data_IF_873123801587
#
_entry.id   IF_873123801587
#
_cell.length_a   1.000
_cell.length_b   1.000
_cell.length_c   1.000
_cell.angle_alpha   90.00
_cell.angle_beta   90.00
_cell.angle_gamma   90.00
#
_symmetry.space_group_name_H-M   'P 1'
#
loop_
_entity.id
_entity.type
_entity.pdbx_description
1 polymer ?
#
# COMPACT_ATOMS: atom_id res chain seq x y z
N UNK A 1 -22.12 1.43 2.37
CA UNK A 1 -21.46 2.17 1.72
C UNK A 1 -21.46 1.64 0.35
N UNK A 2 -20.89 2.26 -0.72
CA UNK A 2 -20.98 1.07 -2.45
C UNK A 2 -19.54 1.25 -2.28
N UNK A 3 -18.53 0.70 -2.66
CA UNK A 3 -17.35 0.09 -3.08
C UNK A 3 -16.99 1.60 -4.22
N UNK A 4 -16.33 2.09 -3.48
CA UNK A 4 -15.42 2.86 -4.56
C UNK A 4 -16.40 4.75 -4.37
N UNK A 5 -17.04 4.64 -3.35
CA UNK A 5 -17.48 6.02 -2.64
C UNK A 5 -16.61 6.87 -1.89
N UNK A 6 -16.42 8.34 -2.54
CA UNK A 6 -15.25 8.94 -1.79
C UNK A 6 -15.50 9.48 -0.24
N UNK A 7 -16.46 8.73 0.68
CA UNK A 7 -16.26 8.65 1.94
C UNK A 7 -15.92 7.16 2.28
N UNK A 8 -16.14 6.37 1.68
CA UNK A 8 -15.45 5.11 1.86
C UNK A 8 -13.29 5.21 1.67
N UNK A 9 -13.81 5.93 0.58
CA UNK A 9 -12.10 5.75 0.27
C UNK A 9 -11.59 6.63 0.52
N UNK A 10 -11.89 7.91 1.58
CA UNK A 10 -10.84 8.54 2.55
C UNK A 10 -11.11 8.12 3.63
N UNK A 11 -11.73 6.88 4.32
CA UNK A 11 -12.01 5.87 5.45
C UNK A 11 -10.66 5.09 5.26
N UNK A 12 -10.42 4.37 3.83
CA UNK A 12 -9.43 3.66 3.79
C UNK A 12 -8.20 4.33 3.75
N UNK A 13 -7.67 5.12 3.31
CA UNK A 13 -6.75 6.07 3.01
C UNK A 13 -6.19 6.97 4.59
N UNK A 14 -7.16 7.13 5.26
CA UNK A 14 -6.90 7.55 6.77
C UNK A 14 -6.54 6.83 7.82
N UNK A 15 -6.86 5.05 7.17
CA UNK A 15 -6.26 3.34 8.13
C UNK A 15 -5.11 3.79 7.85
N UNK A 16 -4.52 3.73 6.43
CA UNK A 16 -2.82 3.89 6.15
C UNK A 16 -2.08 4.53 6.72
N UNK A 17 -2.82 5.77 6.66
CA UNK A 17 -1.98 6.94 7.25
C UNK A 17 -1.87 6.66 8.96
N UNK A 18 -2.93 5.93 9.26
CA UNK A 18 -2.78 6.21 10.58
C UNK A 18 -1.97 5.15 11.34
N UNK A 19 -2.30 3.66 10.82
CA UNK A 19 -1.35 2.32 10.82
C UNK A 19 0.06 2.87 10.42
N UNK A 20 0.40 3.73 9.36
CA UNK A 20 1.88 3.53 8.99
C UNK A 20 2.60 4.74 10.26
N UNK A 21 1.53 6.21 10.63
CA UNK A 21 2.37 6.73 11.40
C UNK A 21 2.28 5.94 13.20
N UNK A 22 1.54 5.17 13.59
CA UNK A 22 1.56 5.01 14.63
C UNK A 22 2.55 3.71 15.11
N UNK A 23 2.74 2.61 13.43
CA UNK A 23 3.40 1.58 14.23
C UNK A 23 4.20 1.00 13.32
N UNK A 24 4.04 1.27 11.85
CA UNK A 24 5.31 1.28 10.96
C UNK A 24 6.21 2.34 10.77
N UNK A 25 6.31 3.50 10.62
CA UNK A 25 7.20 4.77 10.85
C UNK A 25 7.99 4.58 12.12
N UNK A 26 7.82 4.46 13.06
CA UNK A 26 8.49 4.17 14.42
C UNK A 26 9.77 3.24 14.23
N UNK A 27 9.43 1.79 13.61
CA UNK A 27 10.12 0.86 13.43
C UNK A 27 10.38 0.93 11.90
N UNK A 28 10.70 1.78 11.16
CA UNK A 28 11.48 1.38 10.34
C UNK A 28 12.61 1.63 10.19
N UNK A 29 13.52 0.82 9.80
CA UNK A 29 15.32 1.69 9.59
C UNK A 29 15.79 2.48 8.83
N UNK A 30 16.58 3.11 9.36
CA UNK A 30 16.91 4.56 8.33
C UNK A 30 17.09 4.24 6.97
N UNK A 31 16.25 4.92 6.71
CA UNK A 31 16.37 4.55 5.11
C UNK A 31 17.05 4.92 4.61
N UNK A 32 17.32 4.87 3.14
CA UNK A 32 18.30 5.25 2.25
C UNK A 32 17.39 5.89 1.40
N UNK A 33 17.83 6.79 0.35
CA UNK A 33 17.59 7.09 -0.73
C UNK A 33 16.57 6.78 -1.33
N UNK A 34 15.24 6.96 -2.00
CA UNK A 34 14.42 6.88 -2.83
C UNK A 34 15.30 6.19 -4.56
N UNK A 35 15.20 4.81 -4.89
CA UNK A 35 15.79 4.61 -5.89
C UNK A 35 14.63 4.70 -7.41
N UNK A 36 15.62 4.57 -8.17
CA UNK A 36 15.14 4.50 -9.40
C UNK A 36 14.51 3.76 -9.95
N UNK A 37 13.17 3.53 -10.66
CA UNK A 37 12.27 2.80 -11.05
C UNK A 37 12.21 2.48 -12.73
N UNK A 38 11.27 1.70 -12.90
CA UNK A 38 10.76 2.31 -14.27
C UNK A 38 10.26 3.18 -15.04
N UNK A 39 9.96 4.08 -16.28
CA UNK A 39 9.50 5.27 -16.18
C UNK A 39 8.09 4.86 -16.71
N UNK A 40 7.07 5.53 -15.96
CA UNK A 40 5.76 6.15 -16.34
C UNK A 40 4.85 5.90 -17.62
N UNK A 41 3.93 4.99 -17.63
CA UNK A 41 3.42 5.23 -19.15
C UNK A 41 3.40 6.59 -19.86
N UNK A 42 3.32 7.84 -19.05
CA UNK A 42 3.50 9.58 -19.81
C UNK A 42 5.05 9.84 -20.07
N UNK A 43 6.06 8.45 -19.48
CA UNK A 43 7.32 9.05 -19.66
C UNK A 43 7.44 7.57 -21.20
N UNK A 44 6.96 6.43 -21.35
CA UNK A 44 7.13 5.63 -22.04
C UNK A 44 6.96 5.58 -23.50
N UNK A 45 5.32 6.11 -23.48
CA UNK A 45 4.15 6.40 -24.44
C UNK A 45 4.05 7.71 -25.06
N UNK A 46 5.26 8.50 -25.82
CA UNK A 46 5.14 9.99 -26.21
C UNK A 46 3.99 9.94 -27.04
N UNK A 47 3.15 8.81 -28.06
CA UNK A 47 2.21 8.64 -28.65
C UNK A 47 0.49 8.57 -28.37
N UNK A 48 0.59 8.22 -27.31
CA UNK A 48 -0.75 7.81 -27.08
C UNK A 48 -1.62 9.26 -25.95
N UNK A 49 -3.11 9.02 -26.02
CA UNK A 49 -3.22 9.94 -24.58
C UNK A 49 -2.95 10.65 -23.82
N UNK A 50 -2.11 11.29 -23.38
CA UNK A 50 -1.83 11.72 -21.45
C UNK A 50 -2.47 11.32 -21.05
N UNK A 51 -2.11 10.70 -19.72
CA UNK A 51 -2.93 10.44 -18.59
C UNK A 51 -2.90 11.71 -17.66
N UNK A 52 -3.89 12.09 -16.86
CA UNK A 52 -4.01 12.90 -16.05
C UNK A 52 -2.58 12.83 -14.97
N UNK A 53 -2.14 14.01 -14.92
CA UNK A 53 -0.52 13.67 -14.03
C UNK A 53 -0.75 14.02 -12.98
N UNK A 54 0.29 13.73 -11.79
CA UNK A 54 0.52 14.04 -10.51
C UNK A 54 0.42 15.55 -9.40
N UNK A 55 1.01 16.43 -10.45
CA UNK A 55 0.42 17.79 -10.41
C UNK A 55 -0.89 18.27 -10.50
N UNK A 56 -1.63 17.77 -11.11
CA UNK A 56 -2.65 18.12 -11.69
C UNK A 56 -4.16 17.18 -10.27
N UNK A 57 -3.69 15.88 -10.61
CA UNK A 57 -4.55 14.95 -9.50
C UNK A 57 -4.56 15.10 -7.90
N UNK A 58 -2.94 14.64 -7.77
CA UNK A 58 -2.36 13.78 -6.32
C UNK A 58 -2.69 15.65 -5.77
N UNK A 59 -2.39 16.40 -5.95
CA UNK A 59 -2.10 18.07 -5.37
C UNK A 59 -3.58 18.43 -4.51
N UNK A 60 -4.77 18.09 -5.14
CA UNK A 60 -5.66 18.01 -4.67
C UNK A 60 -7.11 17.34 -3.87
N UNK A 61 -6.50 16.28 -3.95
CA UNK A 61 -6.89 14.78 -3.37
C UNK A 61 -6.81 14.01 -2.31
N UNK A 62 -7.30 13.48 -1.27
CA UNK A 62 -6.68 12.49 -0.12
C UNK A 62 -5.76 11.82 -0.55
N UNK A 63 -5.51 11.24 -1.98
CA UNK A 63 -4.62 10.34 -2.26
C UNK A 63 -3.15 10.76 -2.27
N UNK A 64 -2.96 12.28 -1.94
CA UNK A 64 -1.71 12.55 -2.18
C UNK A 64 -0.65 11.65 -1.09
N UNK A 65 -2.07 11.44 0.18
CA UNK A 65 -1.10 10.72 1.74
C UNK A 65 -0.76 9.62 1.48
N UNK A 66 -0.67 8.26 0.14
CA UNK A 66 0.19 7.35 -0.28
C UNK A 66 1.40 8.27 -0.59
N UNK A 67 1.63 9.09 -1.82
CA UNK A 67 2.97 9.89 -2.10
C UNK A 67 3.62 10.46 -0.84
N UNK A 68 2.99 10.78 0.11
CA UNK A 68 3.66 11.30 1.36
C UNK A 68 4.08 10.03 2.25
N UNK A 69 3.31 9.02 2.58
CA UNK A 69 3.84 7.98 3.18
C UNK A 69 5.13 7.00 2.29
N UNK A 70 4.59 7.18 1.16
CA UNK A 70 5.63 6.56 0.30
C UNK A 70 7.55 6.97 0.31
N UNK A 71 7.18 8.38 1.02
CA UNK A 71 8.44 9.46 0.63
C UNK A 71 9.36 8.78 1.87
N UNK A 72 8.69 8.74 2.99
CA UNK A 72 9.07 8.10 4.22
C UNK A 72 9.94 7.05 4.46
N UNK A 73 9.44 5.94 2.99
CA UNK A 73 10.23 4.65 3.03
C UNK A 73 11.33 4.12 1.98
N UNK A 74 11.78 5.52 1.87
CA UNK A 74 12.91 5.30 0.96
C UNK A 74 13.79 4.62 -0.10
N UNK A 75 14.65 3.25 0.38
CA UNK A 75 14.73 2.36 -0.49
C UNK A 75 13.78 1.75 -1.46
N UNK A 76 12.12 1.74 -0.78
CA UNK A 76 11.30 0.44 -0.88
C UNK A 76 10.77 1.48 -1.87
N UNK A 77 11.14 2.51 -2.38
CA UNK A 77 10.24 3.44 -2.95
C UNK A 77 11.10 3.63 -4.57
N UNK A 78 10.33 2.95 -5.55
CA UNK A 78 11.22 3.02 -7.09
C UNK A 78 10.17 4.04 -7.95
N UNK A 79 10.81 5.22 -7.89
CA UNK A 79 10.27 6.54 -8.50
C UNK A 79 11.16 6.44 -10.18
N UNK A 80 9.65 6.82 -11.16
CA UNK A 80 10.01 7.22 -12.37
C UNK A 80 11.63 7.62 -12.48
N UNK A 81 12.12 7.33 -13.33
CA UNK A 81 13.55 8.15 -13.65
C UNK A 81 13.26 10.05 -13.97
N UNK A 82 12.28 10.21 -14.32
CA UNK A 82 11.65 11.64 -14.89
C UNK A 82 10.84 11.95 -13.21
N UNK A 83 10.94 11.69 -12.17
CA UNK A 83 10.22 11.72 -11.13
C UNK A 83 9.60 13.01 -10.85
N UNK A 84 9.29 13.91 -11.67
CA UNK A 84 8.28 15.40 -11.84
C UNK A 84 6.47 14.85 -11.48
N UNK A 85 6.41 16.26 -11.59
CA UNK A 85 5.07 16.73 -11.97
C UNK A 85 4.05 15.97 -13.11
N UNK A 86 4.83 16.03 -14.00
CA UNK A 86 4.34 15.30 -15.38
C UNK A 86 3.70 13.70 -15.00
N UNK A 87 4.70 12.89 -14.21
CA UNK A 87 4.06 11.28 -13.82
C UNK A 87 2.55 11.20 -13.82
N UNK A 88 2.27 10.17 -14.73
CA UNK A 88 1.11 9.54 -14.46
C UNK A 88 0.53 9.31 -13.16
N UNK A 89 -0.50 10.23 -12.61
CA UNK A 89 -1.00 9.78 -11.33
C UNK A 89 -1.50 8.15 -10.79
N UNK A 90 -1.89 7.89 -11.92
CA UNK A 90 -2.02 5.96 -11.55
C UNK A 90 -0.98 5.31 -11.29
N UNK A 91 -0.41 5.65 -12.34
CA UNK A 91 1.18 5.12 -11.99
C UNK A 91 2.21 5.69 -10.85
N UNK A 92 1.84 6.17 -10.26
CA UNK A 92 2.37 6.62 -8.93
C UNK A 92 1.68 6.45 -7.71
N UNK A 93 0.21 6.85 -7.69
CA UNK A 93 -0.24 5.59 -6.87
C UNK A 93 0.00 3.75 -6.53
N UNK A 94 0.43 3.66 -7.89
CA UNK A 94 0.57 1.88 -7.88
C UNK A 94 2.27 2.09 -7.71
N UNK A 95 3.03 2.63 -7.87
CA UNK A 95 4.37 2.64 -7.45
C UNK A 95 4.25 3.08 -5.96
N UNK A 96 3.49 4.16 -5.25
CA UNK A 96 3.53 4.29 -3.87
C UNK A 96 2.87 3.12 -2.92
N UNK A 97 1.71 2.34 -3.65
CA UNK A 97 1.63 0.97 -3.02
C UNK A 97 2.12 0.52 -2.91
N UNK A 98 3.08 -0.46 -4.21
CA UNK A 98 3.91 -1.05 -3.73
C UNK A 98 5.09 -1.13 -2.79
N UNK A 99 5.70 0.08 -2.65
CA UNK A 99 6.34 0.86 -1.64
C UNK A 99 6.13 0.27 -0.36
N UNK A 100 4.61 0.75 0.04
CA UNK A 100 4.51 0.49 1.51
C UNK A 100 3.69 -0.67 1.74
N UNK A 101 3.24 -1.79 0.73
CA UNK A 101 3.41 -3.02 0.67
C UNK A 101 4.15 -3.65 1.19
N UNK A 102 5.78 -3.81 0.58
CA UNK A 102 7.01 -4.00 0.93
C UNK A 102 7.25 -3.58 2.12
N UNK A 103 7.69 -2.69 2.10
CA UNK A 103 7.78 -1.79 3.92
C UNK A 103 7.51 -2.41 5.32
N UNK A 104 5.89 -2.36 4.81
CA UNK A 104 5.02 -2.81 5.75
C UNK A 104 5.39 -4.71 6.09
N UNK A 105 5.73 -5.46 5.00
CA UNK A 105 5.24 -6.71 5.28
C UNK A 105 6.82 -6.44 5.83
N UNK A 106 8.53 -6.23 5.34
CA UNK A 106 9.54 -6.16 5.79
C UNK A 106 9.57 -6.11 7.42
N UNK A 107 8.71 -4.42 7.52
CA UNK A 107 8.73 -3.94 8.79
C UNK A 107 8.29 -4.86 10.09
N UNK A 108 7.19 -5.25 9.57
CA UNK A 108 6.06 -6.27 10.60
C UNK A 108 7.02 -7.84 10.33
N UNK A 109 7.80 -8.45 9.60
CA UNK A 109 8.82 -9.58 9.93
C UNK A 109 9.94 -9.06 10.78
N UNK A 110 10.43 -8.45 10.49
CA UNK A 110 12.01 -7.33 11.66
C UNK A 110 10.74 -7.36 12.91
N UNK A 111 9.97 -7.08 13.29
CA UNK A 111 9.46 -6.32 14.35
C UNK A 111 8.94 -7.95 15.53
N UNK A 112 8.36 -8.34 14.52
CA UNK A 112 8.48 -10.16 15.08
C UNK A 112 9.18 -11.29 15.26
N UNK A 113 10.28 -10.77 15.16
CA UNK A 113 11.26 -11.19 15.33
C UNK A 113 11.96 -12.57 13.84
N UNK A 114 10.80 -12.39 13.27
CA UNK A 114 10.87 -13.60 12.07
C UNK A 114 11.49 -13.80 10.94
N UNK A 115 12.18 -14.61 10.67
CA UNK A 115 13.61 -14.83 9.14
C UNK A 115 12.61 -13.55 8.47
N UNK A 116 13.19 -12.72 7.79
CA UNK A 116 12.93 -11.84 6.23
C UNK A 116 12.13 -12.76 5.58
N UNK A 117 11.21 -11.70 5.19
CA UNK A 117 10.10 -12.36 4.13
C UNK A 117 10.62 -12.91 2.86
N UNK A 118 10.47 -14.22 2.20
CA UNK A 118 10.32 -14.34 1.07
C UNK A 118 10.39 -13.87 -0.47
N UNK A 119 11.05 -13.64 -1.39
CA UNK A 119 11.06 -12.67 -2.20
C UNK A 119 9.49 -13.21 -3.23
N UNK A 120 9.09 -13.98 -2.98
CA UNK A 120 7.16 -14.81 -3.96
C UNK A 120 6.75 -13.87 -2.92
N UNK A 121 6.60 -13.56 -1.58
CA UNK A 121 5.45 -13.23 -0.76
C UNK A 121 5.76 -11.31 -0.76
N UNK A 122 6.60 -10.89 -0.57
CA UNK A 122 7.03 -9.32 -0.87
C UNK A 122 6.58 -8.82 -2.31
N UNK A 123 6.92 -10.10 -3.20
CA UNK A 123 6.33 -9.41 -4.95
C UNK A 123 4.52 -9.53 -4.69
N UNK A 124 4.29 -10.94 -4.12
CA UNK A 124 2.60 -10.83 -4.19
C UNK A 124 2.18 -9.95 -3.50
N UNK A 125 3.03 -9.22 -2.17
CA UNK A 125 2.09 -8.10 -1.52
C UNK A 125 2.17 -6.81 -2.43
N UNK A 126 3.13 -6.73 -2.98
CA UNK A 126 3.70 -5.31 -3.69
C UNK A 126 2.80 -5.28 -4.86
N UNK A 127 2.51 -6.17 -5.87
CA UNK A 127 2.08 -6.22 -6.98
C UNK A 127 0.40 -6.18 -6.89
N UNK A 128 -0.23 -6.90 -5.64
CA UNK A 128 -1.61 -6.62 -5.48
C UNK A 128 -2.08 -5.79 -4.36
N UNK A 129 -1.39 -4.87 -4.28
CA UNK A 129 -1.74 -3.57 -3.66
C UNK A 129 -1.60 -2.72 -4.54
N UNK A 130 -0.69 -2.25 -4.86
CA UNK A 130 -0.51 -1.65 -6.40
C UNK A 130 -1.76 -1.90 -7.17
N UNK A 131 -1.60 -3.02 -7.63
CA UNK A 131 -3.19 -2.81 -8.77
C UNK A 131 -4.60 -2.79 -8.13
N UNK A 132 -4.64 -3.14 -6.71
CA UNK A 132 -5.82 -2.49 -6.28
C UNK A 132 -6.25 -1.14 -6.04
N UNK A 133 -5.21 -0.60 -5.32
CA UNK A 133 -5.41 1.05 -5.16
C UNK A 133 -5.06 1.66 -6.64
N UNK A 134 -4.43 1.64 -7.82
CA UNK A 134 -4.44 1.82 -8.86
C UNK A 134 -5.66 1.83 -9.65
N UNK A 135 -6.51 0.88 -9.32
CA UNK A 135 -7.58 0.07 -10.05
C UNK A 135 -8.89 1.22 -9.43
N UNK A 136 -8.83 0.82 -7.93
CA UNK A 136 -10.00 2.29 -7.30
C UNK A 136 -9.83 3.88 -7.96
N UNK A 137 -8.10 3.99 -8.03
CA UNK A 137 -8.29 5.17 -7.91
C UNK A 137 -8.64 5.30 -9.66
N UNK A 138 -8.26 4.83 -10.52
CA UNK A 138 -8.52 4.52 -12.13
C UNK A 138 -10.16 4.88 -12.03
N UNK A 139 -10.82 4.20 -11.54
CA UNK A 139 -12.19 4.21 -11.50
C UNK A 139 -13.09 4.97 -10.96
N UNK A 140 -12.37 5.87 -9.66
CA UNK A 140 -12.76 7.31 -9.18
C UNK A 140 -12.73 8.36 -9.76
N UNK A 141 -11.34 8.46 -10.94
CA UNK A 141 -10.82 9.44 -11.49
C UNK A 141 -11.29 9.51 -13.00
N UNK A 142 -11.69 8.14 -13.22
CA UNK A 142 -12.05 8.03 -15.21
C UNK A 142 -10.71 7.65 -15.64
N UNK A 143 -9.89 7.65 -15.31
CA UNK A 143 -8.32 7.27 -15.76
C UNK A 143 -8.56 5.89 -16.70
N UNK A 144 -7.52 5.71 -18.09
CA UNK A 144 -7.18 4.98 -18.70
C UNK A 144 -6.03 4.24 -18.39
N UNK A 145 -5.03 4.21 -17.18
CA UNK A 145 -3.88 4.26 -17.60
C UNK A 145 -3.06 2.68 -18.25
N UNK A 146 -2.59 2.64 -19.07
CA UNK A 146 -2.04 1.68 -20.16
C UNK A 146 -1.16 0.53 -19.43
N UNK A 147 0.01 1.17 -18.41
CA UNK A 147 0.29 0.25 -17.34
C UNK A 147 -0.53 -0.70 -16.61
N UNK A 148 -1.84 -0.05 -16.21
CA UNK A 148 -2.55 -0.94 -15.71
C UNK A 148 -3.30 -1.89 -16.06
N UNK A 149 -3.03 -1.94 -17.64
CA UNK A 149 -4.00 -2.78 -17.63
C UNK A 149 -3.15 -4.28 -18.18
N UNK A 150 -1.95 -3.98 -17.86
CA UNK A 150 -1.11 -4.53 -18.30
C UNK A 150 -0.53 -5.36 -16.49
N UNK A 151 -1.12 -5.31 -15.46
CA UNK A 151 -0.63 -5.25 -14.07
C UNK A 151 -0.99 -7.00 -13.94
N UNK A 152 0.00 -8.09 -13.55
CA UNK A 152 -0.61 -9.05 -13.89
C UNK A 152 -1.63 -9.87 -12.49
N UNK A 153 -2.44 -10.48 -12.63
CA UNK A 153 -3.16 -10.75 -11.73
C UNK A 153 -2.38 -11.88 -10.38
N UNK A 154 -2.41 -11.07 -9.27
CA UNK A 154 -1.96 -11.55 -8.28
C UNK A 154 -1.93 -13.03 -7.85
N UNK A 155 -1.06 -13.99 -7.41
CA UNK A 155 -1.15 -15.24 -6.73
C UNK A 155 -1.77 -14.75 -5.19
N UNK A 156 -3.20 -15.25 -5.71
CA UNK A 156 -3.53 -15.41 -4.11
C UNK A 156 -3.50 -15.86 -2.88
N UNK A 157 -3.05 -17.18 -3.60
CA UNK A 157 -2.46 -18.23 -2.18
C UNK A 157 -1.28 -17.60 -1.61
N UNK A 158 -0.37 -16.78 -1.93
CA UNK A 158 0.79 -16.20 -1.02
C UNK A 158 0.49 -15.16 -0.20
N UNK A 159 -0.84 -14.48 -0.18
CA UNK A 159 -1.08 -13.36 0.48
C UNK A 159 -1.42 -13.69 2.24
N UNK A 160 -0.60 -12.76 2.87
CA UNK A 160 -0.47 -13.02 4.51
C UNK A 160 -1.79 -12.27 4.58
N UNK A 161 -2.61 -13.43 5.40
CA UNK A 161 -3.68 -12.68 6.20
C UNK A 161 -3.56 -11.86 8.01
N UNK A 162 -4.73 -11.15 8.18
CA UNK A 162 -4.44 -10.59 9.38
C UNK A 162 -4.01 -11.45 10.75
N UNK A 163 -3.80 -12.44 11.06
CA UNK A 163 -3.27 -13.19 11.72
C UNK A 163 -2.36 -13.52 11.38
N UNK A 164 -1.14 -13.54 10.31
CA UNK A 164 0.15 -13.64 10.30
C UNK A 164 0.75 -12.72 10.54
N UNK A 165 0.43 -11.15 9.25
CA UNK A 165 1.28 -9.74 9.46
C UNK A 165 -0.38 -8.88 9.47
N UNK A 166 -0.54 -8.62 10.48
CA UNK A 166 -1.74 -7.97 10.94
C UNK A 166 -2.11 -6.54 10.09
N UNK A 167 -0.97 -5.68 10.19
CA UNK A 167 -0.87 -4.71 9.06
C UNK A 167 -0.98 -4.94 7.95
N UNK A 168 -0.34 -5.80 7.08
CA UNK A 168 -0.39 -6.16 5.76
C UNK A 168 -1.35 -6.36 5.50
N UNK A 169 -1.44 -7.50 6.22
CA UNK A 169 -3.01 -8.71 6.02
C UNK A 169 -4.04 -7.48 5.90
N UNK A 170 -4.58 -6.74 7.01
CA UNK A 170 -5.35 -5.86 6.55
C UNK A 170 -5.95 -4.93 5.50
N UNK A 171 -4.27 -4.38 5.21
CA UNK A 171 -3.96 -3.55 4.34
C UNK A 171 -4.49 -4.05 3.09
N UNK A 172 -4.32 -4.91 2.74
CA UNK A 172 -4.83 -6.05 1.63
C UNK A 172 -5.99 -6.41 1.50
N UNK A 173 -6.51 -7.03 2.76
CA UNK A 173 -8.05 -7.44 2.42
C UNK A 173 -8.95 -5.98 2.33
N UNK A 174 -8.56 -4.79 3.46
CA UNK A 174 -9.21 -3.44 2.77
C UNK A 174 -9.81 -3.04 1.80
N UNK A 175 -8.67 -3.76 0.95
CA UNK A 175 -8.79 -2.93 -0.58
C UNK A 175 -9.25 -3.76 -1.55
N UNK A 176 -9.06 -4.95 -0.78
CA UNK A 176 -10.43 -6.15 -1.76
C UNK A 176 -11.65 -6.17 -1.87
N UNK A 177 -12.26 -5.91 -0.10
CA UNK A 177 -13.41 -5.86 -0.10
C UNK A 177 -13.68 -4.82 1.32
N UNK A 178 -13.77 -3.45 1.43
CA UNK A 178 -13.76 -2.82 1.97
C UNK A 178 -14.80 -3.31 3.21
N UNK A 179 -15.86 -3.83 2.67
CA UNK A 179 -17.34 -4.13 4.42
C UNK A 179 -16.79 -5.58 4.64
N UNK A 180 -15.20 -6.43 3.98
CA UNK A 180 -14.87 -7.59 4.48
C UNK A 180 -14.29 -7.46 6.58
N UNK A 181 -13.67 -6.25 6.45
CA UNK A 181 -13.29 -5.78 7.41
C UNK A 181 -13.74 -5.39 8.75
N UNK A 182 -15.24 -5.66 8.41
CA UNK A 182 -16.48 -5.36 9.31
C UNK A 182 -16.69 -6.82 10.24
N UNK A 183 -15.77 -7.62 10.24
CA UNK A 183 -16.07 -9.20 10.82
C UNK A 183 -15.19 -9.18 12.40
N UNK A 184 -14.20 -8.61 11.44
CA UNK A 184 -12.93 -8.48 13.08
C UNK A 184 -11.80 -7.80 12.59
N UNK A 185 -12.12 -6.31 12.53
CA UNK A 185 -11.31 -5.47 12.20
C UNK A 185 -10.14 -5.71 13.09
N UNK A 186 -9.04 -5.61 13.17
CA UNK A 186 -7.49 -5.48 13.18
C UNK A 186 -7.85 -4.11 14.24
N UNK A 187 -8.09 -2.75 13.59
CA UNK A 187 -8.46 -1.76 14.45
C UNK A 187 -8.85 -1.87 16.02
N UNK A 188 -10.05 -2.91 16.71
CA UNK A 188 -10.16 -2.97 17.61
C UNK A 188 -9.26 -3.19 18.96
N UNK A 189 -8.36 -4.14 18.48
CA UNK A 189 -7.39 -4.40 19.20
C UNK A 189 -5.97 -3.53 19.09
N UNK A 190 -5.80 -3.30 17.91
CA UNK A 190 -4.63 -2.07 17.96
C UNK A 190 -4.49 -0.70 18.77
N UNK A 191 -5.86 -0.28 19.16
CA UNK A 191 -6.07 0.58 20.19
C UNK A 191 -5.48 0.35 21.63
N UNK A 192 -4.98 -0.92 21.65
CA UNK A 192 -4.67 -1.36 23.03
C UNK A 192 -3.09 -1.66 22.85
N UNK A 193 -2.41 -1.18 21.72
CA UNK A 193 -0.99 -1.61 21.12
C UNK A 193 -0.33 -0.18 21.49
N UNK A 194 0.99 0.27 22.18
CA UNK A 194 1.79 0.70 21.74
C UNK A 194 2.81 0.88 20.23
N UNK A 195 3.06 -0.33 20.06
CA UNK A 195 4.41 -0.53 18.96
C UNK A 195 3.88 -2.31 18.29
N UNK A 196 4.36 -2.51 17.60
CA UNK A 196 4.55 -3.77 16.68
C UNK A 196 4.64 -4.99 17.74
N UNK A 197 5.54 -4.66 19.00
CA UNK A 197 5.86 -5.93 19.67
C UNK A 197 4.68 -6.14 20.29
N UNK A 198 3.99 -5.47 20.98
CA UNK A 198 2.92 -5.48 21.49
C UNK A 198 1.27 -6.11 20.82
N UNK A 199 1.55 -5.69 19.24
CA UNK A 199 1.13 -6.64 18.37
C UNK A 199 1.41 -8.49 18.36
N UNK A 200 2.64 -7.87 18.02
CA UNK A 200 2.83 -10.03 17.75
C UNK A 200 2.12 -10.18 19.50
N UNK A 201 2.71 -9.33 20.39
CA UNK A 201 2.44 -10.38 21.78
C UNK A 201 0.71 -10.86 21.83
N UNK A 202 -0.18 -9.77 21.61
CA UNK A 202 -1.84 -10.27 21.03
C UNK A 202 -1.78 -11.66 20.32
N UNK A 203 -1.28 -11.46 19.00
CA UNK A 203 -1.05 -12.64 17.94
C UNK A 203 -0.82 -13.75 19.48
N UNK A 204 0.26 -13.52 19.77
CA UNK A 204 0.73 -15.36 20.59
C UNK A 204 -0.21 -15.41 21.28
N UNK A 205 -1.25 -14.74 22.27
CA UNK A 205 -1.71 -14.73 23.16
C UNK A 205 -3.07 -15.42 22.88
N UNK A 206 -3.79 -14.57 21.43
CA UNK A 206 -5.06 -14.80 20.79
C UNK A 206 -4.85 -16.47 20.01
N UNK A 207 -3.68 -16.57 19.95
CA UNK A 207 -3.33 -17.84 19.58
C UNK A 207 -3.51 -19.22 20.38
N UNK A 208 -3.27 -18.84 21.66
CA UNK A 208 -3.17 -20.34 22.71
C UNK A 208 -4.40 -20.43 23.12
N UNK A 209 -5.79 -19.81 22.51
CA UNK A 209 -7.04 -19.94 22.96
C UNK A 209 -8.06 -20.41 21.84
N UNK A 210 -7.58 -21.48 21.83
CA UNK A 210 -8.03 -22.16 20.02
C UNK A 210 -8.38 -23.37 20.48
#
# INVERSE_FOLDING_TARGET
MKPGDAVTIHQLLGRISYFHILFVEPALASSRQPGEGEACCNHRDNAGCRQPDVGTVLASTAWAVLDEIATTLGEYLRLCPDSGHQCCAACRIAVSGAAIAQAWTVTEHRSYDLPLPLDPLVRACRTTFAARLALVFAQQHGISCGALAQAESPDAGLLPDSGDLPLTGELLALWQDPLAATRSPVVSWLNHCTDLKDIHRVLQQGGITK
#
